data_IF_472775468637
#
_entry.id   IF_472775468637
#
_cell.length_a   1.000
_cell.length_b   1.000
_cell.length_c   1.000
_cell.angle_alpha   90.00
_cell.angle_beta   90.00
_cell.angle_gamma   90.00
#
_symmetry.space_group_name_H-M   'P 1'
#
loop_
_entity.id
_entity.type
_entity.pdbx_description
1 polymer ?
#
# COMPACT_ATOMS: atom_id res chain seq x y z
N UNK A 1 -4.42 -18.74 -30.42
CA UNK A 1 -3.95 -17.90 -29.49
C UNK A 1 -5.13 -18.12 -28.20
N UNK A 2 -4.93 -19.34 -27.46
CA UNK A 2 -5.09 -19.17 -25.97
C UNK A 2 -5.79 -17.43 -25.34
N UNK A 3 -6.71 -17.11 -24.56
CA UNK A 3 -6.45 -15.99 -23.93
C UNK A 3 -5.82 -16.54 -22.82
N UNK A 4 -4.80 -15.69 -22.23
CA UNK A 4 -3.80 -16.21 -21.05
C UNK A 4 -4.84 -16.02 -19.96
N UNK A 5 -4.81 -17.20 -18.97
CA UNK A 5 -5.92 -16.64 -17.85
C UNK A 5 -5.25 -15.47 -17.07
N UNK A 6 -5.89 -14.47 -16.46
CA UNK A 6 -5.88 -13.40 -16.20
C UNK A 6 -4.45 -13.66 -14.90
N UNK A 7 -3.19 -13.31 -15.13
CA UNK A 7 -1.96 -13.79 -14.36
C UNK A 7 -2.29 -12.53 -13.86
N UNK A 8 -1.92 -12.42 -12.39
CA UNK A 8 -1.67 -11.51 -11.42
C UNK A 8 -2.26 -11.54 -9.82
N UNK A 9 -2.15 -10.26 -9.58
CA UNK A 9 -3.02 -9.98 -8.05
C UNK A 9 -4.02 -9.14 -7.79
N UNK A 10 -5.18 -10.09 -7.02
CA UNK A 10 -6.11 -8.47 -6.90
C UNK A 10 -5.55 -7.98 -5.67
N UNK A 11 -5.28 -6.71 -5.39
CA UNK A 11 -5.08 -6.26 -4.07
C UNK A 11 -6.18 -5.42 -3.88
N UNK A 12 -7.02 -5.92 -2.63
CA UNK A 12 -7.89 -6.02 -1.60
C UNK A 12 -7.78 -4.35 -1.36
N UNK A 13 -6.92 -4.33 -0.61
CA UNK A 13 -6.63 -2.95 0.44
C UNK A 13 -5.10 -3.08 0.64
N UNK A 14 -4.64 -1.25 0.31
CA UNK A 14 -3.36 -1.03 0.47
C UNK A 14 -3.32 0.00 1.64
N UNK A 15 -2.63 0.03 2.84
CA UNK A 15 -3.08 1.36 3.82
C UNK A 15 -1.37 1.78 4.16
N UNK A 16 -1.40 2.68 4.40
CA UNK A 16 0.07 3.60 5.46
C UNK A 16 -0.25 4.39 6.28
N UNK A 17 -0.10 3.50 7.73
CA UNK A 17 0.02 4.43 8.58
C UNK A 17 1.31 4.83 9.55
N UNK A 18 1.59 5.83 9.61
CA UNK A 18 2.42 6.77 9.78
C UNK A 18 2.46 6.36 11.33
N UNK A 19 3.38 5.94 12.53
CA UNK A 19 3.71 6.38 13.52
C UNK A 19 4.95 7.17 13.84
N UNK A 20 5.04 7.64 14.94
CA UNK A 20 6.32 8.37 15.18
C UNK A 20 7.74 8.67 14.66
N UNK A 21 8.02 7.03 14.80
CA UNK A 21 9.44 6.62 14.04
C UNK A 21 9.64 5.13 13.23
N UNK A 22 8.42 5.02 12.31
CA UNK A 22 8.05 4.12 11.96
C UNK A 22 6.93 4.29 10.89
N UNK A 23 6.68 3.59 9.77
CA UNK A 23 5.81 3.63 8.51
C UNK A 23 5.29 2.37 8.36
N UNK A 24 3.96 2.11 8.94
CA UNK A 24 3.54 0.27 8.29
C UNK A 24 2.82 0.85 7.21
N UNK A 25 3.51 -0.34 6.02
CA UNK A 25 2.73 -0.29 5.06
C UNK A 25 2.14 -1.92 5.07
N UNK A 26 0.80 -1.83 4.89
CA UNK A 26 -0.42 -3.12 5.01
C UNK A 26 -1.31 -3.59 3.62
N UNK A 27 -0.66 -4.39 3.25
CA UNK A 27 -1.44 -4.71 2.22
C UNK A 27 -2.36 -6.19 2.34
N UNK A 28 -3.62 -6.35 1.67
CA UNK A 28 -4.00 -7.38 1.34
C UNK A 28 -4.62 -7.82 0.11
N UNK A 29 -4.05 -8.87 -0.27
CA UNK A 29 -4.62 -9.53 -1.72
C UNK A 29 -5.71 -10.33 -1.24
N UNK A 30 -6.45 -10.52 -2.97
CA UNK A 30 -7.84 -11.49 -2.43
C UNK A 30 -7.31 -12.23 -3.60
N UNK A 31 -6.67 -12.71 -4.81
CA UNK A 31 -5.84 -13.73 -5.86
C UNK A 31 -4.55 -13.26 -5.76
N UNK A 32 -3.78 -14.42 -5.77
CA UNK A 32 -2.23 -14.28 -6.00
C UNK A 32 -1.47 -15.27 -6.96
N UNK A 33 -1.60 -15.29 -8.27
CA UNK A 33 -2.00 -16.49 -9.61
C UNK A 33 -0.63 -15.79 -10.36
N UNK A 34 0.05 -16.94 -10.01
CA UNK A 34 1.75 -16.99 -10.50
C UNK A 34 2.08 -15.54 -9.46
N UNK A 35 2.23 -15.06 -8.53
CA UNK A 35 2.48 -14.27 -7.90
C UNK A 35 4.05 -15.04 -7.44
N UNK A 36 4.84 -14.12 -7.43
CA UNK A 36 6.17 -14.93 -6.85
C UNK A 36 6.60 -14.11 -5.38
N UNK A 37 6.19 -12.45 -5.76
CA UNK A 37 6.37 -11.54 -4.08
C UNK A 37 5.98 -10.14 -4.62
N UNK A 38 6.36 -9.54 -3.53
CA UNK A 38 6.12 -7.52 -3.64
C UNK A 38 7.30 -7.45 -3.30
N UNK A 39 7.73 -5.90 -4.16
CA UNK A 39 8.74 -5.33 -3.38
C UNK A 39 7.51 -3.98 -2.97
N UNK A 40 8.02 -2.87 -2.13
CA UNK A 40 7.64 -2.03 -1.74
C UNK A 40 8.46 -0.65 -1.90
N UNK A 41 8.13 0.13 -2.64
CA UNK A 41 8.64 1.78 -2.94
C UNK A 41 8.13 2.55 -2.29
N UNK A 42 9.00 3.82 -2.27
CA UNK A 42 8.65 5.19 -1.71
C UNK A 42 9.09 6.15 -2.43
N UNK A 43 7.71 7.06 -2.02
CA UNK A 43 8.52 8.94 -2.90
C UNK A 43 8.23 10.06 -2.00
N UNK A 44 8.55 11.00 -2.77
CA UNK A 44 8.38 12.04 -2.08
C UNK A 44 7.20 12.80 -2.95
N UNK A 45 6.48 12.33 -4.04
CA UNK A 45 5.41 12.90 -4.37
C UNK A 45 4.17 11.88 -5.35
N UNK A 46 3.48 11.66 -5.77
CA UNK A 46 2.42 11.15 -6.36
C UNK A 46 3.02 10.38 -7.55
N UNK A 47 3.94 10.92 -8.05
CA UNK A 47 4.26 10.60 -9.52
C UNK A 47 5.59 9.78 -9.30
N UNK A 48 6.40 9.79 -8.25
CA UNK A 48 7.98 9.29 -8.45
C UNK A 48 7.50 8.06 -8.88
N UNK A 49 7.27 7.19 -8.66
CA UNK A 49 7.05 5.73 -9.39
C UNK A 49 6.99 5.83 -10.85
N UNK A 50 6.19 6.75 -11.66
CA UNK A 50 5.98 7.31 -13.25
C UNK A 50 7.55 7.80 -13.48
N UNK A 51 8.22 8.94 -12.39
CA UNK A 51 9.17 9.45 -12.99
C UNK A 51 10.67 8.91 -12.53
N UNK A 52 10.62 7.75 -12.21
CA UNK A 52 11.59 6.34 -11.55
C UNK A 52 12.66 7.27 -10.20
N UNK A 53 11.74 8.01 -9.79
CA UNK A 53 12.18 8.93 -8.53
C UNK A 53 12.06 8.41 -7.34
N UNK A 54 11.12 7.25 -7.27
CA UNK A 54 10.74 6.02 -5.79
C UNK A 54 11.69 5.54 -5.65
N UNK A 55 12.30 5.01 -4.20
CA UNK A 55 12.96 3.99 -3.64
C UNK A 55 12.89 2.92 -3.26
N UNK A 56 13.03 1.77 -3.54
CA UNK A 56 12.83 0.34 -3.07
C UNK A 56 13.21 0.22 -1.94
N UNK A 57 12.55 0.03 -0.75
CA UNK A 57 12.86 -0.30 0.40
C UNK A 57 13.33 -1.47 0.79
N UNK A 58 12.96 -2.47 0.03
CA UNK A 58 12.92 -4.16 0.29
C UNK A 58 14.18 -4.44 -0.74
N UNK A 59 15.49 -4.73 0.04
CA UNK A 59 16.36 -5.33 -0.47
C UNK A 59 15.83 -7.20 -1.27
N UNK A 60 14.95 -7.20 -0.46
CA UNK A 60 14.72 -9.26 -0.48
C UNK A 60 13.25 -9.00 -1.15
N UNK A 61 12.82 -9.84 -2.42
CA UNK A 61 11.29 -10.18 -2.83
C UNK A 61 10.38 -10.73 -1.18
N UNK A 62 9.61 -9.99 -1.03
CA UNK A 62 8.71 -9.93 -0.18
C UNK A 62 7.85 -11.04 -0.80
N UNK A 63 8.33 -12.84 -0.28
CA UNK A 63 7.61 -13.95 -0.60
C UNK A 63 5.99 -13.87 -1.04
N UNK A 64 5.17 -14.17 -1.69
CA UNK A 64 3.29 -14.61 -1.79
C UNK A 64 3.60 -15.26 -1.13
N UNK A 65 2.75 -15.84 -0.43
CA UNK A 65 1.80 -16.61 0.81
C UNK A 65 0.54 -17.32 0.39
N UNK A 66 0.46 -16.61 -0.94
CA UNK A 66 -0.99 -17.30 -1.61
C UNK A 66 -1.17 -17.98 -2.77
N UNK A 67 -1.23 -19.57 -3.45
CA UNK A 67 -0.82 -19.81 -4.23
C UNK A 67 -2.17 -19.62 -5.08
N UNK A 68 -2.83 -19.18 -5.80
CA UNK A 68 -4.00 -19.23 -6.87
C UNK A 68 -5.23 -18.48 -6.54
N UNK A 69 -6.23 -18.59 -7.76
CA UNK A 69 -7.19 -17.90 -7.47
C UNK A 69 -8.05 -17.59 -6.32
N UNK A 70 -8.48 -16.60 -5.77
CA UNK A 70 -9.51 -16.34 -4.80
C UNK A 70 -8.93 -16.71 -3.49
N UNK A 71 -7.59 -16.94 -3.57
CA UNK A 71 -6.78 -17.44 -2.62
C UNK A 71 -5.45 -15.83 -2.11
N UNK A 72 -5.97 -15.58 -0.86
CA UNK A 72 -5.11 -14.20 -0.90
C UNK A 72 -4.45 -13.75 0.37
N UNK A 73 -4.02 -12.75 0.97
CA UNK A 73 -2.97 -13.38 2.40
C UNK A 73 -2.77 -11.36 2.44
N UNK A 74 -2.63 -10.90 3.62
CA UNK A 74 -2.33 -10.18 4.65
C UNK A 74 -0.35 -10.01 4.50
N UNK A 75 -0.24 -8.98 4.04
CA UNK A 75 1.38 -8.56 4.25
C UNK A 75 1.27 -7.38 5.12
N UNK A 76 2.97 -7.42 5.69
CA UNK A 76 3.19 -6.06 6.17
C UNK A 76 4.64 -5.74 6.24
N UNK A 77 5.20 -3.74 5.98
CA UNK A 77 6.15 -3.90 5.76
C UNK A 77 6.76 -2.21 6.93
N UNK A 78 7.79 -2.39 7.61
CA UNK A 78 7.99 -1.45 8.17
C UNK A 78 8.91 -0.58 7.79
N UNK A 79 9.01 0.42 7.23
CA UNK A 79 10.10 1.22 6.75
C UNK A 79 10.07 2.48 8.16
N UNK A 80 11.28 2.26 8.18
CA UNK A 80 12.20 3.42 9.42
C UNK A 80 13.35 4.16 8.83
N UNK A 81 13.63 4.54 7.80
CA UNK A 81 14.51 5.45 6.86
C UNK A 81 13.73 6.37 5.99
N UNK A 82 12.50 7.15 7.11
CA UNK A 82 11.72 8.98 6.63
C UNK A 82 12.37 9.70 7.21
N UNK A 83 11.84 10.60 6.64
CA UNK A 83 12.01 12.42 7.51
C UNK A 83 10.50 13.04 8.12
N UNK A 84 11.09 12.61 9.37
CA UNK A 84 9.12 13.04 10.05
C UNK A 84 8.15 14.26 9.90
N UNK A 85 9.12 15.13 8.36
CA UNK A 85 8.42 16.45 8.72
C UNK A 85 8.17 16.25 7.00
N UNK A 86 8.56 15.34 5.88
CA UNK A 86 7.80 15.05 4.54
C UNK A 86 7.01 14.15 4.46
N UNK A 87 6.43 14.43 3.53
CA UNK A 87 5.56 13.65 2.77
C UNK A 87 6.00 12.25 2.00
N UNK A 88 5.33 11.35 2.05
CA UNK A 88 5.44 10.18 1.45
C UNK A 88 4.40 9.65 1.18
N UNK A 89 5.22 8.80 -0.08
CA UNK A 89 3.74 7.85 -0.99
C UNK A 89 4.16 6.52 -1.24
N UNK A 90 3.60 5.71 -0.91
CA UNK A 90 4.13 4.41 -1.25
C UNK A 90 3.82 3.69 -2.22
N UNK A 91 4.06 2.49 -2.80
CA UNK A 91 3.46 1.74 -3.68
C UNK A 91 3.99 0.20 -3.17
N UNK A 92 3.32 -0.99 -3.59
CA UNK A 92 3.30 -2.11 -3.70
C UNK A 92 3.48 -2.58 -5.26
N UNK A 93 4.70 -3.63 -5.81
CA UNK A 93 4.77 -3.85 -6.99
C UNK A 93 4.62 -5.35 -6.56
N UNK A 94 3.86 -5.94 -7.55
CA UNK A 94 3.95 -7.80 -7.58
C UNK A 94 4.59 -8.14 -9.33
N UNK A 95 5.42 -8.92 -8.54
CA UNK A 95 6.33 -9.89 -9.69
C UNK A 95 5.64 -11.18 -9.49
N UNK A 96 5.80 -10.88 -10.63
CA UNK A 96 4.78 -12.80 -11.64
C UNK A 96 5.93 -13.80 -11.75
N UNK A 97 5.74 -14.99 -12.03
CA UNK A 97 6.36 -15.98 -12.13
C UNK A 97 7.03 -16.15 -13.46
N UNK A 98 6.36 -15.68 -14.33
CA UNK A 98 6.90 -14.70 -16.21
C UNK A 98 7.57 -13.47 -15.92
N UNK A 99 7.90 -12.88 -14.67
CA UNK A 99 8.63 -11.87 -15.01
C UNK A 99 7.87 -10.31 -14.96
N UNK A 100 6.61 -10.23 -15.36
CA UNK A 100 5.30 -9.72 -15.28
C UNK A 100 5.47 -8.30 -14.19
N UNK A 101 5.35 -7.16 -14.24
CA UNK A 101 5.30 -6.36 -13.00
C UNK A 101 4.06 -5.19 -13.11
N UNK A 102 2.99 -5.37 -11.80
CA UNK A 102 2.12 -4.85 -11.63
C UNK A 102 2.19 -3.56 -10.44
N UNK A 103 2.08 -2.31 -10.45
CA UNK A 103 2.31 -1.56 -9.44
C UNK A 103 0.82 -1.02 -8.41
N UNK A 104 1.04 -1.06 -7.49
CA UNK A 104 -0.34 -0.56 -7.02
C UNK A 104 -0.03 0.91 -5.88
N UNK A 105 -0.79 1.69 -6.06
CA UNK A 105 -0.95 2.92 -5.02
C UNK A 105 -1.16 3.94 -6.42
N UNK A 106 -0.49 5.34 -5.44
CA UNK A 106 -0.21 5.42 -4.57
C UNK A 106 -0.84 5.79 -3.06
N UNK A 107 -0.10 5.30 -2.08
CA UNK A 107 -1.00 5.82 -0.84
C UNK A 107 -0.57 6.52 -0.16
N UNK A 108 -0.59 8.06 0.17
CA UNK A 108 -0.01 8.93 0.75
C UNK A 108 0.05 8.02 2.79
N UNK A 109 1.02 8.50 3.39
CA UNK A 109 1.56 7.76 4.82
C UNK A 109 0.81 8.66 5.62
N UNK A 110 -0.68 8.69 6.51
CA UNK A 110 -1.40 9.46 7.29
C UNK A 110 -0.74 9.34 8.58
N UNK A 111 -0.67 10.06 9.41
CA UNK A 111 -0.78 10.38 10.81
C UNK A 111 -1.93 9.62 11.68
N UNK A 112 -1.66 8.66 12.69
CA UNK A 112 -2.78 8.42 13.02
C UNK A 112 -3.77 9.43 13.97
N UNK A 113 -5.18 9.42 13.58
CA UNK A 113 -5.95 10.32 13.59
C UNK A 113 -5.72 11.76 13.08
N UNK A 114 -4.98 11.58 11.91
CA UNK A 114 -5.25 12.68 10.29
C UNK A 114 -7.14 12.15 10.03
N UNK A 115 -8.36 12.52 11.01
CA UNK A 115 -9.28 12.45 10.48
C UNK A 115 -9.18 13.77 9.17
N UNK A 116 -10.27 13.03 7.82
CA UNK A 116 -10.24 13.42 6.29
C UNK A 116 -10.82 15.06 6.95
N UNK A 117 -11.48 15.53 8.37
CA UNK A 117 -12.19 17.02 8.49
C UNK A 117 -11.28 18.11 8.36
N UNK A 118 -10.44 18.40 8.05
CA UNK A 118 -9.46 19.10 7.96
C UNK A 118 -9.19 19.83 6.21
N UNK A 119 -10.05 19.51 5.72
CA UNK A 119 -10.17 20.05 4.50
C UNK A 119 -11.26 20.70 4.14
N UNK A 120 -11.47 22.06 4.85
CA UNK A 120 -12.70 22.82 4.14
C UNK A 120 -14.00 22.59 4.47
N UNK A 121 -14.46 22.93 6.24
CA UNK A 121 -15.44 23.16 6.41
C UNK A 121 -17.01 22.62 6.21
N UNK A 122 -17.48 21.93 7.62
CA UNK A 122 -18.65 21.26 7.48
C UNK A 122 -18.10 19.80 7.75
N UNK A 123 -18.05 19.77 9.65
CA UNK A 123 -18.65 18.56 10.07
C UNK A 123 -19.41 18.56 10.98
N UNK A 124 -20.88 17.75 10.57
CA UNK A 124 -21.99 18.43 12.08
C UNK A 124 -21.38 17.46 12.93
N UNK A 125 -21.18 18.16 13.96
CA UNK A 125 -21.00 18.11 15.43
C UNK A 125 -22.49 17.11 15.84
N UNK A 126 -22.25 16.24 15.93
CA UNK A 126 -22.91 14.70 16.34
C UNK A 126 -23.65 14.97 17.45
N UNK A 127 -24.58 14.76 18.32
CA UNK A 127 -25.62 15.17 19.33
C UNK A 127 -25.08 15.05 20.52
N UNK A 128 -24.90 15.96 20.86
CA UNK A 128 -24.35 15.96 22.47
C UNK A 128 -25.11 14.95 23.54
N UNK A 129 -24.61 13.89 23.96
CA UNK A 129 -25.61 13.12 24.74
C UNK A 129 -25.16 13.87 26.23
N UNK A 130 -26.74 14.27 26.54
CA UNK A 130 -26.93 15.25 27.68
C UNK A 130 -27.08 13.87 28.50
N UNK A 131 -26.37 13.57 29.70
CA UNK A 131 -27.27 12.51 31.02
C UNK A 131 -27.78 12.90 31.88
N UNK A 132 -28.43 12.22 32.29
CA UNK A 132 -29.38 12.26 33.38
C UNK A 132 -30.90 12.47 32.92
#
# INVERSE_FOLDING_TARGET
>A
MDPQPPTGVTVVSLGVTRGYNRVFVRWQTGAETDVLGFNIYRGTDVRAMQQGSAVKLNARLIPSRAAGPGQGAAYGYIDRGFDPEASYYYWIESVAGSGARQVHGPVAATLPGASPCAAKGICPVGPRAVGQ
#
